data_IF_322294861831
#
_entry.id   IF_322294861831
#
_cell.length_a   1.000
_cell.length_b   1.000
_cell.length_c   1.000
_cell.angle_alpha   90.00
_cell.angle_beta   90.00
_cell.angle_gamma   90.00
#
_symmetry.space_group_name_H-M   'P 1'
#
loop_
_entity.id
_entity.type
_entity.pdbx_description
1 polymer ?
#
# COMPACT_ATOMS: atom_id res chain seq x y z
N UNK A 1 14.04 -7.63 5.28
CA UNK A 1 13.43 -8.06 4.17
C UNK A 1 11.58 -7.96 4.51
N UNK A 2 11.01 -7.29 3.46
CA UNK A 2 9.15 -7.43 3.45
C UNK A 2 8.73 -8.50 2.46
N UNK A 3 7.78 -9.12 2.31
CA UNK A 3 6.87 -9.54 1.52
C UNK A 3 5.37 -9.06 2.01
N UNK A 4 4.36 -9.47 0.80
CA UNK A 4 2.74 -9.19 0.59
C UNK A 4 2.59 -11.08 0.42
N UNK A 5 1.16 -10.73 0.97
CA UNK A 5 0.51 -12.18 1.02
C UNK A 5 -0.71 -11.85 -0.04
N UNK A 6 -0.91 -13.14 -1.13
CA UNK A 6 -2.05 -12.93 -1.65
C UNK A 6 -3.06 -13.87 -1.26
N UNK A 7 -3.87 -14.37 -2.07
CA UNK A 7 -4.66 -14.94 -2.05
C UNK A 7 -4.48 -16.57 -2.52
N UNK A 8 -4.90 -17.94 -1.89
CA UNK A 8 -4.36 -19.29 -2.32
C UNK A 8 -5.06 -19.57 -3.64
N UNK A 9 -4.13 -20.34 -4.23
CA UNK A 9 -4.72 -20.21 -6.34
C UNK A 9 -6.17 -20.85 -6.29
N UNK A 10 -6.11 -22.07 -5.18
CA UNK A 10 -7.61 -22.37 -5.69
C UNK A 10 -9.17 -21.27 -5.22
N UNK A 11 -8.70 -20.39 -4.77
CA UNK A 11 -9.61 -19.05 -4.90
C UNK A 11 -9.56 -18.05 -5.91
N UNK A 12 -8.46 -18.35 -7.06
CA UNK A 12 -8.88 -16.96 -7.87
C UNK A 12 -8.48 -17.77 -9.08
N UNK A 13 -7.96 -19.09 -9.38
CA UNK A 13 -7.91 -19.65 -10.88
C UNK A 13 -9.01 -20.08 -11.21
N UNK A 14 -10.40 -20.09 -10.64
CA UNK A 14 -11.76 -20.13 -11.36
C UNK A 14 -12.26 -18.43 -11.87
N UNK A 15 -11.67 -17.43 -11.49
CA UNK A 15 -12.11 -16.34 -11.69
C UNK A 15 -12.23 -15.11 -10.24
N UNK A 16 -12.47 -14.20 -10.52
CA UNK A 16 -12.83 -13.29 -9.04
C UNK A 16 -14.35 -13.53 -8.74
N UNK A 17 -14.51 -13.96 -7.17
CA UNK A 17 -15.78 -14.13 -6.54
C UNK A 17 -15.44 -13.10 -4.97
N UNK A 18 -16.63 -12.79 -4.97
CA UNK A 18 -16.85 -11.67 -4.05
C UNK A 18 -17.16 -12.64 -2.67
N UNK A 19 -17.60 -13.43 -2.77
CA UNK A 19 -18.36 -14.47 -1.44
C UNK A 19 -16.50 -14.78 -1.08
N UNK A 20 -15.55 -15.05 -1.82
CA UNK A 20 -14.09 -15.75 -1.30
C UNK A 20 -13.30 -14.42 -0.79
N UNK A 21 -14.17 -13.22 -0.71
CA UNK A 21 -13.25 -12.37 -0.04
C UNK A 21 -14.10 -12.02 1.20
N UNK A 22 -15.24 -12.28 1.03
CA UNK A 22 -15.71 -12.35 2.45
C UNK A 22 -15.02 -13.50 3.77
N UNK A 23 -14.79 -14.60 2.73
CA UNK A 23 -14.85 -16.16 3.74
C UNK A 23 -13.08 -16.08 3.93
N UNK A 24 -12.56 -14.50 3.60
CA UNK A 24 -11.48 -14.38 4.00
C UNK A 24 -9.97 -14.82 2.86
N UNK A 25 -10.38 -15.51 1.96
CA UNK A 25 -9.42 -16.69 1.27
C UNK A 25 -8.60 -15.55 0.67
N UNK A 26 -8.45 -14.20 0.84
CA UNK A 26 -7.42 -12.94 0.17
C UNK A 26 -6.71 -12.56 1.07
N UNK A 27 -5.32 -12.93 0.69
CA UNK A 27 -4.31 -11.97 1.69
C UNK A 27 -4.36 -10.75 2.01
N UNK A 28 -4.40 -10.49 3.33
CA UNK A 28 -4.23 -9.12 3.98
C UNK A 28 -3.05 -8.62 4.70
N UNK A 29 -1.90 -9.52 4.21
CA UNK A 29 -0.52 -9.14 5.78
C UNK A 29 0.42 -9.04 5.15
N UNK A 30 1.16 -8.30 5.52
CA UNK A 30 2.94 -8.22 5.46
C UNK A 30 3.88 -8.96 6.44
N UNK A 31 4.62 -9.46 5.64
CA UNK A 31 5.49 -10.36 5.93
C UNK A 31 6.83 -9.70 6.20
N UNK A 32 7.42 -9.61 7.39
CA UNK A 32 8.97 -8.72 8.01
C UNK A 32 9.56 -10.27 8.13
N UNK A 33 10.86 -10.73 7.37
CA UNK A 33 11.43 -11.41 7.47
C UNK A 33 13.58 -10.64 7.70
N UNK A 34 13.63 -11.49 8.66
CA UNK A 34 15.50 -11.05 8.92
C UNK A 34 16.22 -12.29 8.20
N UNK A 35 16.89 -12.19 7.35
CA UNK A 35 17.97 -13.24 6.67
C UNK A 35 19.36 -13.20 8.19
N UNK A 36 19.77 -14.65 8.14
CA UNK A 36 19.13 -16.19 8.09
C UNK A 36 17.85 -16.67 9.03
N UNK A 37 17.36 -15.48 10.03
CA UNK A 37 16.61 -16.02 10.76
C UNK A 37 15.10 -16.40 10.61
N UNK A 38 14.88 -15.75 9.51
CA UNK A 38 13.68 -16.53 8.60
C UNK A 38 12.74 -15.30 9.03
N UNK A 39 10.93 -15.45 9.61
CA UNK A 39 9.72 -14.45 9.66
C UNK A 39 10.07 -13.94 10.95
N UNK A 40 10.23 -12.34 11.27
CA UNK A 40 9.87 -11.76 12.39
C UNK A 40 8.83 -11.31 12.88
N UNK A 41 7.90 -10.78 11.72
CA UNK A 41 6.75 -10.13 12.48
C UNK A 41 5.41 -10.71 11.42
N UNK A 42 4.52 -10.37 11.79
CA UNK A 42 3.78 -10.49 10.70
C UNK A 42 2.59 -9.60 10.73
N UNK A 43 2.21 -8.41 10.17
CA UNK A 43 1.51 -6.66 10.04
C UNK A 43 0.28 -7.35 9.61
N UNK A 44 -1.03 -7.26 10.01
CA UNK A 44 -2.30 -7.44 9.64
C UNK A 44 -2.88 -5.93 9.10
N UNK A 45 -2.57 -5.78 7.88
CA UNK A 45 -3.60 -4.43 7.34
C UNK A 45 -5.18 -4.95 7.38
N UNK A 46 -5.56 -5.49 8.27
CA UNK A 46 -7.23 -5.28 8.36
C UNK A 46 -7.90 -5.68 7.18
N UNK A 47 -9.28 -5.15 7.17
CA UNK A 47 -9.96 -4.94 6.46
C UNK A 47 -10.05 -3.93 4.82
N UNK A 48 -8.62 -2.88 5.58
CA UNK A 48 -8.66 -1.67 4.62
C UNK A 48 -7.01 -1.97 3.78
N UNK A 49 -6.77 -3.20 3.93
CA UNK A 49 -5.77 -3.59 3.41
C UNK A 49 -5.40 -4.98 2.66
N UNK A 50 -6.47 -5.56 1.76
CA UNK A 50 -6.66 -6.14 0.95
C UNK A 50 -6.53 -6.33 -0.06
N UNK A 51 -5.07 -7.46 -0.47
CA UNK A 51 -4.50 -7.67 -1.64
C UNK A 51 -3.69 -6.97 -2.04
N UNK A 52 -2.37 -6.32 -0.72
CA UNK A 52 -1.92 -6.13 -1.04
C UNK A 52 -0.35 -6.56 -2.15
N UNK A 53 -0.46 -5.61 -3.64
CA UNK A 53 0.33 -6.05 -4.41
C UNK A 53 1.32 -6.21 -4.78
N UNK A 54 1.55 -4.44 -5.05
CA UNK A 54 2.62 -3.86 -5.30
C UNK A 54 3.46 -3.24 -3.95
N UNK A 55 4.48 -3.51 -3.23
CA UNK A 55 4.92 -3.17 -2.40
C UNK A 55 6.28 -2.68 -2.47
N UNK A 56 6.95 -1.28 -2.09
CA UNK A 56 8.32 -0.42 -2.41
C UNK A 56 8.31 0.28 -1.08
N UNK A 57 9.89 -0.29 -0.44
CA UNK A 57 10.39 1.05 0.14
C UNK A 57 10.50 2.19 -0.75
N UNK A 58 10.85 2.83 -0.17
CA UNK A 58 11.76 4.79 -0.46
C UNK A 58 12.76 3.96 -1.13
N UNK A 59 13.14 5.27 -2.05
CA UNK A 59 14.70 4.73 -2.87
C UNK A 59 15.37 5.31 -1.95
N UNK A 60 15.41 6.17 -0.97
CA UNK A 60 16.54 6.72 0.36
C UNK A 60 16.69 5.86 1.15
N UNK A 61 17.55 5.00 1.10
CA UNK A 61 17.97 3.95 1.86
C UNK A 61 18.07 4.19 3.82
N UNK A 62 18.10 5.83 3.77
CA UNK A 62 18.35 6.11 5.20
C UNK A 62 16.95 5.77 5.81
N UNK A 63 15.39 5.86 5.15
CA UNK A 63 14.41 5.61 5.51
C UNK A 63 14.07 4.32 5.73
N UNK A 64 13.75 4.16 7.11
CA UNK A 64 13.04 2.62 7.34
C UNK A 64 11.18 2.77 7.11
N UNK A 65 11.31 3.05 5.60
CA UNK A 65 9.76 3.29 5.21
C UNK A 65 9.33 2.77 3.86
N UNK A 66 8.11 2.84 3.27
CA UNK A 66 7.87 2.15 2.20
C UNK A 66 6.31 2.36 1.97
N UNK A 67 5.84 1.86 1.55
CA UNK A 67 4.48 1.83 0.42
C UNK A 67 3.55 0.71 -0.18
N UNK A 68 2.39 0.22 0.25
CA UNK A 68 2.13 -0.85 -0.57
C UNK A 68 0.63 -0.76 -0.80
N UNK A 69 0.47 -1.38 -2.38
CA UNK A 69 -0.81 -0.90 -2.67
C UNK A 69 -1.97 -1.82 -2.96
N UNK A 70 -2.89 -1.70 -2.18
CA UNK A 70 -4.32 -2.84 -1.80
C UNK A 70 -5.14 -2.69 -2.56
N UNK A 71 -5.18 -3.83 -3.29
CA UNK A 71 -6.19 -3.97 -4.98
C UNK A 71 -7.91 -3.60 -4.40
N UNK A 72 -7.91 -4.72 -3.45
CA UNK A 72 -9.49 -4.90 -3.49
C UNK A 72 -10.17 -3.60 -2.92
N UNK A 73 -9.51 -2.42 -2.06
CA UNK A 73 -9.97 -1.75 -0.88
C UNK A 73 -8.93 -0.74 -1.50
N UNK A 74 -8.37 -0.35 -2.52
CA UNK A 74 -8.13 0.47 -3.17
C UNK A 74 -7.09 1.70 -2.09
N UNK A 75 -6.43 1.24 -1.48
CA UNK A 75 -6.18 1.72 -0.33
C UNK A 75 -4.26 1.61 -0.70
N UNK A 76 -3.73 3.39 -0.42
CA UNK A 76 -2.10 3.16 -0.09
C UNK A 76 -2.16 2.85 1.38
N UNK A 77 -1.15 1.63 1.59
CA UNK A 77 -0.99 2.02 3.17
C UNK A 77 0.45 2.03 3.44
N UNK A 78 1.15 2.98 4.39
CA UNK A 78 2.43 3.20 4.49
C UNK A 78 2.69 1.98 5.51
N UNK A 79 3.99 1.62 5.14
CA UNK A 79 5.00 1.04 6.34
C UNK A 79 5.87 1.70 6.70
N UNK A 80 5.95 1.51 8.19
CA UNK A 80 7.55 1.74 8.75
C UNK A 80 7.49 1.08 9.79
N UNK A 81 9.30 1.60 10.30
CA UNK A 81 10.13 1.42 11.43
C UNK A 81 9.48 2.02 12.43
N UNK A 82 9.17 1.28 13.55
CA UNK A 82 9.03 1.92 15.31
C UNK A 82 10.31 2.36 15.93
N UNK A 83 10.16 3.60 16.90
CA UNK A 83 11.55 3.67 17.85
C UNK A 83 12.08 2.48 18.41
N UNK A 84 10.66 1.33 18.79
CA UNK A 84 11.21 -0.44 19.53
C UNK A 84 11.43 -0.83 18.11
N UNK A 85 12.02 -0.76 16.84
CA UNK A 85 12.53 -1.61 15.96
C UNK A 85 11.30 -2.70 15.79
N UNK A 86 10.31 -2.59 15.66
CA UNK A 86 9.19 -3.39 15.47
C UNK A 86 8.81 -2.14 13.82
N UNK A 87 7.78 -3.19 13.24
CA UNK A 87 7.30 -2.35 11.91
C UNK A 87 5.78 -2.04 12.16
N UNK A 88 5.22 -0.77 12.00
CA UNK A 88 3.94 -0.56 11.89
C UNK A 88 3.04 0.14 10.92
N UNK A 89 1.85 0.10 10.50
CA UNK A 89 1.54 0.67 9.41
C UNK A 89 0.24 1.71 9.41
N UNK A 90 -0.54 2.30 8.88
CA UNK A 90 -1.35 3.09 8.35
C UNK A 90 -1.86 3.23 7.13
N UNK A 91 -3.20 3.27 6.92
CA UNK A 91 -3.46 3.79 5.63
C UNK A 91 -3.08 5.51 5.11
N UNK A 92 -2.57 5.67 4.16
CA UNK A 92 -2.04 6.51 3.93
C UNK A 92 -3.35 7.55 2.91
N UNK A 93 -3.33 8.94 3.85
CA UNK A 93 -4.33 9.86 2.97
C UNK A 93 -3.83 10.82 2.30
N UNK A 94 -4.16 10.24 1.08
CA UNK A 94 -3.20 11.74 -0.09
C UNK A 94 -4.58 12.51 -0.42
N UNK A 95 -4.49 14.18 0.21
CA UNK A 95 -5.26 14.56 -0.40
C UNK A 95 -4.92 15.74 -1.68
N UNK A 96 -5.71 15.07 -2.93
CA UNK A 96 -5.44 15.55 -3.48
C UNK A 96 -5.75 17.72 -3.24
N UNK A 97 -4.73 18.31 -4.01
CA UNK A 97 -4.62 19.78 -3.50
C UNK A 97 -5.46 20.16 -4.32
N UNK A 98 -5.82 19.72 -5.74
CA UNK A 98 -6.96 20.35 -6.89
C UNK A 98 -8.08 19.72 -6.85
N UNK A 99 -8.31 19.14 -5.58
CA UNK A 99 -9.67 18.37 -6.06
C UNK A 99 -10.20 17.81 -4.26
N UNK A 100 -11.29 18.39 -4.01
CA UNK A 100 -11.72 17.81 -2.61
C UNK A 100 -12.30 16.55 -2.12
N UNK A 101 -12.15 15.71 -3.21
CA UNK A 101 -12.35 14.32 -2.82
C UNK A 101 -10.59 13.23 -2.80
N UNK A 102 -11.07 12.53 -1.35
CA UNK A 102 -9.88 11.79 -1.29
C UNK A 102 -9.70 10.24 -2.80
N UNK A 103 -8.53 10.49 -2.80
CA UNK A 103 -8.43 9.55 -4.36
C UNK A 103 -8.24 8.58 -3.17
N UNK A 104 -9.65 7.47 -3.41
CA UNK A 104 -9.75 6.07 -3.11
C UNK A 104 -10.21 4.78 -3.79
N UNK A 105 -10.10 5.35 -5.37
CA UNK A 105 -11.11 4.77 -6.52
C UNK A 105 -9.63 4.79 -7.78
N UNK A 106 -9.12 3.59 -8.19
CA UNK A 106 -8.01 3.71 -8.90
C UNK A 106 -7.29 2.71 -9.24
N UNK A 107 -6.78 2.02 -10.19
CA UNK A 107 -5.50 1.22 -10.31
C UNK A 107 -4.31 1.96 -9.67
N UNK A 108 -3.59 1.02 -8.84
CA UNK A 108 -2.68 0.97 -8.24
C UNK A 108 -1.54 1.28 -8.90
N UNK A 109 -0.73 2.01 -8.99
CA UNK A 109 1.03 1.97 -9.92
C UNK A 109 1.96 2.52 -9.70
N UNK A 110 3.05 2.27 -8.56
CA UNK A 110 3.93 2.71 -8.08
C UNK A 110 5.18 2.92 -8.80
N UNK A 111 5.13 4.10 -9.45
CA UNK A 111 6.27 4.01 -10.44
C UNK A 111 7.30 5.33 -10.01
N UNK A 112 7.27 6.18 -9.15
CA UNK A 112 8.40 6.32 -8.44
C UNK A 112 8.63 6.70 -6.70
N UNK A 113 9.47 6.54 -6.05
CA UNK A 113 9.60 7.32 -4.36
C UNK A 113 11.05 7.94 -4.55
N UNK A 114 11.34 8.60 -5.09
CA UNK A 114 12.66 9.30 -5.02
C UNK A 114 11.79 10.73 -4.22
N UNK A 115 11.30 11.27 -3.38
CA UNK A 115 10.91 12.30 -3.13
C UNK A 115 9.64 12.72 -3.47
N UNK A 116 8.64 11.64 -3.73
CA UNK A 116 7.04 11.85 -3.32
C UNK A 116 6.34 11.63 -4.29
N UNK A 117 6.56 10.97 -5.32
CA UNK A 117 5.42 10.78 -6.48
C UNK A 117 4.90 9.04 -6.68
N UNK A 118 4.11 9.02 -6.00
CA UNK A 118 3.37 7.54 -6.09
C UNK A 118 2.39 8.14 -7.10
N UNK A 119 2.46 7.40 -8.11
CA UNK A 119 1.52 7.61 -9.19
C UNK A 119 0.52 6.94 -8.69
N UNK A 120 -0.89 7.48 -8.69
CA UNK A 120 -2.45 6.35 -8.51
C UNK A 120 -3.07 6.59 -9.52
N UNK A 121 -3.16 5.86 -10.72
CA UNK A 121 -4.02 5.81 -11.88
C UNK A 121 -5.00 5.65 -11.86
N UNK A 122 -5.73 6.53 -11.43
CA UNK A 122 -7.45 6.96 -11.19
C UNK A 122 -8.24 6.42 -13.03
N UNK A 123 -7.89 5.57 -13.39
CA UNK A 123 -8.63 4.68 -13.99
C UNK A 123 -10.30 4.32 -14.36
N UNK A 124 -10.93 6.04 -14.13
CA UNK A 124 -12.27 5.95 -14.45
C UNK A 124 -12.91 7.02 -15.71
N UNK A 125 -13.39 7.20 -16.68
CA UNK A 125 -13.97 7.47 -17.49
C UNK A 125 -13.32 9.22 -17.91
N UNK A 126 -12.51 9.49 -18.64
CA UNK A 126 -12.32 10.65 -19.19
C UNK A 126 -11.90 11.55 -19.14
N UNK A 127 -10.68 11.91 -17.80
CA UNK A 127 -9.72 12.90 -17.53
C UNK A 127 -8.61 12.37 -16.59
N UNK A 128 -7.51 12.46 -17.65
CA UNK A 128 -5.64 12.23 -17.37
C UNK A 128 -5.38 13.18 -16.34
N UNK A 129 -5.19 13.42 -15.04
CA UNK A 129 -4.73 14.58 -13.99
C UNK A 129 -3.23 14.31 -14.24
N UNK A 130 -2.96 15.19 -15.45
CA UNK A 130 -1.30 15.42 -15.77
C UNK A 130 -0.98 16.47 -14.81
N UNK A 131 -0.92 16.19 -13.52
CA UNK A 131 -0.28 17.67 -12.37
C UNK A 131 0.90 16.92 -11.82
N UNK A 132 1.68 17.75 -11.52
CA UNK A 132 3.11 17.63 -11.44
C UNK A 132 2.60 17.86 -9.15
N UNK A 133 1.98 16.88 -8.66
CA UNK A 133 1.63 16.30 -7.67
C UNK A 133 3.11 17.08 -6.56
N UNK A 134 3.54 17.95 -6.45
CA UNK A 134 4.58 18.67 -5.74
C UNK A 134 3.96 18.36 -4.16
N UNK A 135 4.58 17.69 -3.38
CA UNK A 135 4.30 17.69 -1.56
C UNK A 135 5.38 18.23 -1.04
N UNK A 136 5.08 19.72 0.06
CA UNK A 136 5.71 19.95 0.95
C UNK A 136 5.85 19.22 2.21
N UNK A 137 6.65 18.74 2.71
CA UNK A 137 6.38 18.26 4.23
C UNK A 137 6.16 19.41 4.97
N UNK A 138 5.00 19.46 5.61
CA UNK A 138 5.01 20.23 7.21
C UNK A 138 5.25 19.35 8.10
N UNK A 139 6.26 19.19 8.18
CA UNK A 139 6.12 18.23 9.50
C UNK A 139 5.82 19.57 11.24
N UNK A 140 5.02 18.88 11.31
CA UNK A 140 4.05 19.25 12.82
C UNK A 140 4.04 18.42 13.45
N UNK A 141 4.44 18.10 14.63
CA UNK A 141 4.14 16.83 15.90
C UNK A 141 3.04 17.50 16.54
N UNK A 142 1.93 17.23 16.71
CA UNK A 142 1.37 17.71 18.04
C UNK A 142 0.49 16.41 18.21
#
# INVERSE_FOLDING_TARGET
>A
MISTSWGAPAAFTKGFNLQDVSDGLYGRHLHVYSCPDGLKQTMDLGNTGLLPLELRFLHDPSKDTGFVGCVLTSNMVRFFKTPEASWSHEVSKYKCSSCSYCVSQGTISIQNLDDAIIYITVCNLSETIEGDVKWRWSGVVE
#
